data_IF_803416577451
#
_entry.id   IF_803416577451
#
_cell.length_a   1.000
_cell.length_b   1.000
_cell.length_c   1.000
_cell.angle_alpha   90.00
_cell.angle_beta   90.00
_cell.angle_gamma   90.00
#
_symmetry.space_group_name_H-M   'P 1'
#
loop_
_entity.id
_entity.type
_entity.pdbx_description
1 polymer ?
#
# COMPACT_ATOMS: atom_id res chain seq x y z
N UNK A 1 -9.53 -10.36 -11.45
CA UNK A 1 -8.23 -10.08 -11.72
C UNK A 1 -7.45 -10.54 -10.85
N UNK A 2 -6.73 -11.62 -11.11
CA UNK A 2 -6.68 -12.08 -9.54
C UNK A 2 -5.07 -12.90 -9.49
N UNK A 3 -4.12 -12.07 -9.52
CA UNK A 3 -3.13 -12.75 -9.55
C UNK A 3 -2.75 -13.80 -8.42
N UNK A 4 -2.43 -14.94 -8.50
CA UNK A 4 -3.09 -16.28 -8.05
C UNK A 4 -1.35 -16.04 -6.72
N UNK A 5 -0.16 -15.49 -7.34
CA UNK A 5 1.25 -15.29 -6.67
C UNK A 5 1.20 -14.00 -5.65
N UNK A 6 0.42 -13.40 -5.61
CA UNK A 6 -0.40 -12.15 -4.16
C UNK A 6 -1.02 -12.97 -3.53
N UNK A 7 -0.75 -12.73 -2.34
CA UNK A 7 -0.47 -13.65 -0.72
C UNK A 7 -1.55 -12.70 0.02
N UNK A 8 -1.36 -11.64 0.28
CA UNK A 8 -2.11 -10.61 1.27
C UNK A 8 -1.55 -9.22 0.29
N UNK A 9 -2.26 -8.18 1.49
CA UNK A 9 -2.00 -6.72 0.95
C UNK A 9 -0.54 -6.42 1.42
N UNK A 10 -0.04 -6.90 2.99
CA UNK A 10 1.65 -6.58 3.12
C UNK A 10 2.42 -7.09 2.44
N UNK A 11 2.51 -8.12 1.82
CA UNK A 11 3.43 -8.92 0.57
C UNK A 11 3.48 -8.29 -0.38
N UNK A 12 1.90 -7.75 -1.09
CA UNK A 12 1.73 -7.50 -2.24
C UNK A 12 2.66 -5.83 -1.97
N UNK A 13 2.44 -4.90 -0.45
CA UNK A 13 3.03 -3.88 -0.47
C UNK A 13 4.77 -3.88 -0.66
N UNK A 14 5.38 -5.09 0.10
CA UNK A 14 6.85 -5.49 0.44
C UNK A 14 7.62 -5.16 -0.90
N UNK A 15 6.52 -5.87 -1.65
CA UNK A 15 6.89 -6.64 -2.79
C UNK A 15 7.17 -5.58 -3.86
N UNK A 16 6.27 -4.00 -4.10
CA UNK A 16 6.02 -3.20 -4.46
C UNK A 16 7.28 -2.38 -4.10
N UNK A 17 7.96 -2.07 -2.50
CA UNK A 17 8.64 -1.45 -2.11
C UNK A 17 9.99 -1.85 -2.99
N UNK A 18 10.22 -3.33 -3.17
CA UNK A 18 11.52 -3.74 -3.50
C UNK A 18 12.15 -3.68 -4.81
N UNK A 19 10.46 -3.53 -5.73
CA UNK A 19 10.42 -3.12 -7.45
C UNK A 19 11.09 -1.63 -7.60
N UNK A 20 10.12 -0.88 -6.81
CA UNK A 20 10.37 0.73 -7.00
C UNK A 20 11.78 0.62 -6.56
N UNK A 21 12.62 0.28 -5.56
CA UNK A 21 14.11 0.64 -5.07
C UNK A 21 14.89 -0.18 -6.16
N UNK A 22 14.42 -0.87 -6.63
CA UNK A 22 15.47 -2.11 -8.06
C UNK A 22 15.29 -1.45 -8.88
N UNK A 23 14.00 -0.64 -9.26
CA UNK A 23 14.09 0.01 -10.55
C UNK A 23 15.04 1.33 -10.39
N UNK A 24 14.92 2.05 -9.13
CA UNK A 24 15.80 3.60 -8.62
C UNK A 24 17.56 2.98 -9.25
N UNK A 25 17.81 1.63 -8.66
CA UNK A 25 19.28 1.56 -8.72
C UNK A 25 19.50 1.51 -9.47
N UNK A 26 18.95 1.63 -10.82
CA UNK A 26 18.98 1.82 -12.27
C UNK A 26 20.26 0.65 -13.03
N UNK A 27 20.63 -0.61 -12.14
CA UNK A 27 21.50 -1.76 -13.15
C UNK A 27 20.83 -2.59 -13.45
N UNK A 28 19.24 -2.65 -14.35
CA UNK A 28 18.97 -3.41 -14.76
C UNK A 28 18.68 -3.37 -16.47
N UNK A 29 18.60 -3.92 -17.18
CA UNK A 29 18.49 -4.09 -18.45
C UNK A 29 16.85 -3.41 -19.19
N UNK A 30 16.71 -2.65 -19.86
CA UNK A 30 15.47 -2.67 -20.38
C UNK A 30 14.28 -3.46 -20.08
N UNK A 31 14.55 -4.72 -20.64
CA UNK A 31 13.98 -5.84 -20.44
C UNK A 31 13.41 -6.39 -19.16
N UNK A 32 14.73 -6.25 -18.21
CA UNK A 32 14.07 -6.64 -17.17
C UNK A 32 13.07 -4.93 -16.18
N UNK A 33 13.44 -4.20 -16.56
CA UNK A 33 13.12 -2.76 -16.51
C UNK A 33 11.71 -2.78 -16.67
N UNK A 34 11.51 -3.42 -17.65
CA UNK A 34 9.97 -3.59 -18.04
C UNK A 34 8.91 -4.38 -17.33
N UNK A 35 9.78 -6.09 -17.28
CA UNK A 35 9.15 -7.02 -16.63
C UNK A 35 8.65 -6.08 -14.86
N UNK A 36 9.31 -5.90 -14.56
CA UNK A 36 9.29 -5.32 -12.87
C UNK A 36 8.54 -4.18 -12.95
N UNK A 37 8.92 -3.15 -13.97
CA UNK A 37 7.16 -2.07 -14.04
C UNK A 37 6.11 -2.78 -14.37
N UNK A 38 6.00 -4.04 -15.12
CA UNK A 38 4.43 -4.66 -15.19
C UNK A 38 3.69 -5.40 -14.23
N UNK A 39 4.76 -6.07 -13.02
CA UNK A 39 4.50 -6.39 -12.07
C UNK A 39 4.47 -5.41 -11.23
N UNK A 40 4.72 -4.25 -10.84
CA UNK A 40 4.74 -3.39 -10.26
C UNK A 40 3.67 -2.36 -10.17
N UNK A 41 2.99 -2.37 -11.42
CA UNK A 41 1.38 -1.72 -11.56
C UNK A 41 0.45 -2.71 -11.39
N UNK A 42 0.73 -4.55 -11.34
CA UNK A 42 -0.32 -5.22 -11.10
C UNK A 42 -0.42 -5.00 -9.18
N UNK A 43 0.99 -5.08 -8.38
CA UNK A 43 0.64 -4.75 -6.73
C UNK A 43 0.16 -3.68 -7.15
N UNK A 44 0.26 -2.50 -7.32
CA UNK A 44 -0.51 -1.37 -6.96
C UNK A 44 -1.92 -0.75 -7.11
N UNK A 45 -2.21 -2.12 -8.32
CA UNK A 45 -3.69 -2.09 -8.05
C UNK A 45 -4.28 -2.73 -7.34
N UNK A 46 -3.90 -4.08 -7.02
CA UNK A 46 -4.04 -4.88 -5.92
C UNK A 46 -4.09 -4.13 -4.70
N UNK A 47 -3.01 -3.81 -4.21
CA UNK A 47 -3.11 -2.51 -3.24
C UNK A 47 -4.27 -1.66 -3.02
N UNK A 48 -4.30 -0.97 -4.03
CA UNK A 48 -5.88 0.36 -4.16
C UNK A 48 -6.75 -0.66 -3.91
N UNK A 49 -7.48 -1.72 -4.61
CA UNK A 49 -8.62 -2.30 -4.79
C UNK A 49 -8.93 -2.88 -3.09
N UNK A 50 -7.92 -3.73 -2.65
CA UNK A 50 -7.62 -3.84 -0.84
C UNK A 50 -8.35 -2.87 -0.14
N UNK A 51 -7.73 -1.36 -0.40
CA UNK A 51 -7.87 -0.26 0.65
C UNK A 51 -9.42 0.14 0.17
N UNK A 52 -9.72 0.28 -0.82
CA UNK A 52 -11.32 0.45 -1.68
C UNK A 52 -12.41 -0.04 -1.08
N UNK A 53 -11.69 -1.58 -0.83
CA UNK A 53 -12.67 -2.27 -0.45
C UNK A 53 -12.46 -2.19 0.87
N UNK A 54 -11.58 -2.26 1.52
CA UNK A 54 -11.53 -1.78 3.45
C UNK A 54 -12.56 -0.40 3.86
N UNK A 55 -12.06 0.58 2.73
CA UNK A 55 -12.99 1.30 3.10
C UNK A 55 -14.26 1.49 2.98
N UNK A 56 -14.76 0.90 1.55
CA UNK A 56 -16.69 0.48 1.54
C UNK A 56 -17.22 0.24 3.27
N UNK A 57 -16.24 -1.54 3.43
CA UNK A 57 -16.76 -2.10 4.44
C UNK A 57 -16.56 -0.94 5.94
N UNK A 58 -15.79 -0.14 6.05
CA UNK A 58 -16.15 0.92 7.03
C UNK A 58 -17.10 1.89 6.88
N UNK A 59 -17.54 2.55 5.63
CA UNK A 59 -18.70 3.34 5.43
C UNK A 59 -19.68 2.67 5.91
N UNK A 60 -19.77 1.44 5.25
CA UNK A 60 -21.22 0.59 5.29
C UNK A 60 -21.41 0.40 7.11
N UNK A 61 -20.65 -0.32 7.49
CA UNK A 61 -20.45 -0.08 9.48
C UNK A 61 -20.76 1.25 10.42
N UNK A 62 -20.53 2.21 9.30
CA UNK A 62 -20.35 3.56 10.35
C UNK A 62 -22.10 3.93 9.76
N UNK A 63 -22.29 3.57 8.55
CA UNK A 63 -24.19 3.73 8.48
C UNK A 63 -24.94 3.05 8.97
N UNK A 64 -23.90 1.95 9.65
CA UNK A 64 -25.22 0.94 10.88
C UNK A 64 -25.46 1.09 11.85
N UNK A 65 -24.33 2.09 12.11
CA UNK A 65 -23.74 2.56 13.65
C UNK A 65 -23.59 1.65 14.38
N UNK A 66 -22.36 0.29 13.31
CA UNK A 66 -22.09 -0.64 14.41
C UNK A 66 -20.45 -0.70 14.58
N UNK A 67 -19.87 1.01 14.43
CA UNK A 67 -18.33 1.23 14.49
C UNK A 67 -18.36 2.06 15.25
N UNK A 68 -17.85 1.10 16.87
CA UNK A 68 -17.35 1.89 17.86
C UNK A 68 -16.19 2.64 17.33
N UNK A 69 -16.17 3.70 18.59
CA UNK A 69 -15.43 5.10 18.62
C UNK A 69 -13.60 4.19 19.29
N UNK A 70 -12.64 4.81 17.80
CA UNK A 70 -10.87 3.79 18.44
C UNK A 70 -11.19 3.89 20.14
N UNK A 71 -10.77 3.13 20.84
CA UNK A 71 -10.22 3.28 22.33
C UNK A 71 -9.61 4.64 22.34
N UNK A 72 -9.54 5.64 23.43
CA UNK A 72 -8.94 6.43 23.75
C UNK A 72 -6.99 6.18 24.04
N UNK A 73 -6.55 6.20 23.20
CA UNK A 73 -5.02 6.06 23.11
C UNK A 73 -4.42 5.78 22.25
N UNK A 74 -5.41 5.14 20.65
CA UNK A 74 -4.49 5.50 19.29
C UNK A 74 -3.71 6.66 19.15
N UNK A 75 -2.82 7.08 19.48
CA UNK A 75 -2.31 8.72 18.67
C UNK A 75 -2.02 8.04 17.30
N UNK A 76 -2.17 9.24 16.74
CA UNK A 76 -2.07 9.36 15.32
C UNK A 76 0.08 9.09 15.40
N UNK A 77 0.34 8.75 13.92
CA UNK A 77 2.13 8.33 14.14
C UNK A 77 2.18 9.94 14.17
N UNK A 78 2.70 10.56 14.91
CA UNK A 78 3.45 11.89 15.13
C UNK A 78 3.73 12.15 13.53
N UNK A 79 3.20 13.32 13.11
CA UNK A 79 3.70 14.10 11.88
C UNK A 79 4.95 14.47 12.02
N UNK A 80 6.05 13.60 11.16
CA UNK A 80 7.37 13.68 11.57
C UNK A 80 7.65 15.43 11.39
N UNK A 81 8.22 15.69 12.66
CA UNK A 81 8.25 17.01 13.03
C UNK A 81 9.49 17.56 11.79
N UNK A 82 9.31 18.20 11.03
CA UNK A 82 10.09 18.95 10.08
C UNK A 82 10.64 20.30 11.29
N UNK A 83 11.41 19.81 11.84
CA UNK A 83 12.69 20.82 12.68
C UNK A 83 14.13 19.59 12.78
N UNK A 84 14.87 20.67 12.08
CA UNK A 84 14.82 22.54 12.12
C UNK A 84 16.69 22.30 11.47
N UNK A 85 16.95 23.68 10.86
CA UNK A 85 18.13 23.94 10.86
C UNK A 85 18.02 25.62 10.08
N UNK A 86 18.19 26.66 10.71
CA UNK A 86 18.74 27.95 10.32
C UNK A 86 19.86 27.98 10.72
#
# INVERSE_FOLDING_TARGET
>A
MDDPTIKDFESALAELETIVQTLEDGQLTLEQSLERFERGITLSRYCHERLEAAEKRIELLNERGDLRPAPEGLEAPDEVAAGDDD
#
